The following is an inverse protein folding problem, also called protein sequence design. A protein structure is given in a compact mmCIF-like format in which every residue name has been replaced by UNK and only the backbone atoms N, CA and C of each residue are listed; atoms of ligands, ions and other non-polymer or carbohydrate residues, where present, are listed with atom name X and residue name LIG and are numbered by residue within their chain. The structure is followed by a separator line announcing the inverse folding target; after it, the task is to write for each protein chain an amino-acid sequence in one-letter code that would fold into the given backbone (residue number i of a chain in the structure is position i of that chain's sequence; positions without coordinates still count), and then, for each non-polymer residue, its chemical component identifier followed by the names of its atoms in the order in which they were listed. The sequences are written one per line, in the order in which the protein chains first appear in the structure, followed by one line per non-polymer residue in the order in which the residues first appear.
data_IF_356394404231
#
_entry.id   IF_356394404231
#
_cell.length_a   1.000
_cell.length_b   1.000
_cell.length_c   1.000
_cell.angle_alpha   90.00
_cell.angle_beta   90.00
_cell.angle_gamma   90.00
#
_symmetry.space_group_name_H-M   'P 1'
#
loop_
_entity.id
_entity.type
_entity.pdbx_description
1 polymer ?
2 non-polymer ?
3 non-polymer ?
4 non-polymer ?
5 water ?
#
# COMPACT_ATOMS: atom_id res chain seq x y z
N UNK A 64 -24.08 13.03 5.36
CA UNK A 64 -24.52 13.79 4.14
C UNK A 64 -25.10 12.83 3.10
N UNK A 65 -26.33 13.07 2.67
CA UNK A 65 -27.01 12.21 1.68
C UNK A 65 -26.32 12.23 0.31
N UNK A 66 -26.27 11.08 -0.34
CA UNK A 66 -25.86 11.03 -1.75
C UNK A 66 -26.91 11.69 -2.64
N UNK A 67 -26.48 12.35 -3.72
CA UNK A 67 -27.45 12.84 -4.70
C UNK A 67 -28.05 11.70 -5.50
N UNK A 68 -29.17 11.96 -6.18
CA UNK A 68 -29.71 11.03 -7.17
C UNK A 68 -28.60 10.65 -8.15
N UNK A 69 -28.46 9.35 -8.43
CA UNK A 69 -27.51 8.85 -9.42
C UNK A 69 -28.18 7.76 -10.25
N UNK A 70 -27.85 7.72 -11.54
CA UNK A 70 -28.34 6.70 -12.45
C UNK A 70 -27.18 5.76 -12.78
N UNK A 71 -27.31 4.50 -12.39
CA UNK A 71 -26.29 3.48 -12.68
C UNK A 71 -26.95 2.10 -12.74
N UNK A 72 -26.25 1.10 -13.30
CA UNK A 72 -26.84 -0.23 -13.37
C UNK A 72 -27.16 -0.83 -12.01
N UNK A 73 -28.33 -1.45 -11.91
CA UNK A 73 -28.75 -2.10 -10.68
C UNK A 73 -27.81 -3.26 -10.35
N UNK A 74 -27.37 -3.37 -9.08
CA UNK A 74 -26.62 -4.58 -8.70
C UNK A 74 -27.48 -5.82 -8.87
N UNK A 75 -26.86 -6.89 -9.36
CA UNK A 75 -27.53 -8.15 -9.66
C UNK A 75 -27.27 -9.15 -8.54
N UNK A 76 -28.26 -9.34 -7.67
CA UNK A 76 -28.10 -10.21 -6.49
C UNK A 76 -27.73 -11.65 -6.88
N UNK A 77 -28.32 -12.14 -7.96
CA UNK A 77 -28.11 -13.52 -8.41
C UNK A 77 -27.06 -13.66 -9.53
N UNK A 78 -26.19 -12.66 -9.69
CA UNK A 78 -25.04 -12.75 -10.56
C UNK A 78 -23.77 -12.37 -9.76
N UNK A 79 -22.81 -13.29 -9.63
CA UNK A 79 -21.55 -12.92 -8.98
C UNK A 79 -20.81 -11.84 -9.77
N UNK A 80 -20.15 -10.91 -9.07
CA UNK A 80 -19.39 -9.86 -9.77
C UNK A 80 -18.09 -10.38 -10.39
N UNK A 81 -17.52 -11.41 -9.79
CA UNK A 81 -16.44 -12.19 -10.37
C UNK A 81 -16.70 -13.67 -10.10
N UNK A 82 -16.49 -14.50 -11.12
CA UNK A 82 -16.61 -15.96 -11.00
C UNK A 82 -15.24 -16.66 -10.93
N UNK A 83 -14.17 -15.90 -11.05
CA UNK A 83 -12.82 -16.45 -11.17
C UNK A 83 -11.92 -16.17 -9.96
N UNK A 84 -12.37 -15.29 -9.05
CA UNK A 84 -11.56 -14.89 -7.91
C UNK A 84 -12.41 -14.71 -6.66
N UNK A 85 -11.74 -14.78 -5.52
CA UNK A 85 -12.32 -14.47 -4.23
C UNK A 85 -12.42 -12.94 -4.09
N UNK A 86 -13.63 -12.44 -3.83
CA UNK A 86 -13.84 -10.99 -3.73
C UNK A 86 -14.13 -10.50 -2.30
N UNK A 87 -14.17 -11.42 -1.34
CA UNK A 87 -14.31 -11.06 0.06
C UNK A 87 -13.54 -12.07 0.90
N UNK A 88 -12.85 -11.58 1.93
CA UNK A 88 -12.08 -12.47 2.79
C UNK A 88 -13.03 -13.19 3.76
N UNK A 89 -12.56 -14.24 4.45
CA UNK A 89 -13.41 -14.90 5.45
C UNK A 89 -13.75 -14.06 6.70
N UNK A 90 -13.09 -12.90 6.86
CA UNK A 90 -13.46 -11.94 7.90
C UNK A 90 -14.24 -10.75 7.30
N UNK A 91 -14.79 -10.95 6.10
CA UNK A 91 -15.70 -10.02 5.46
C UNK A 91 -15.05 -8.69 5.08
N UNK A 92 -13.79 -8.75 4.68
CA UNK A 92 -13.09 -7.60 4.08
C UNK A 92 -13.17 -7.75 2.56
N UNK A 93 -13.63 -6.71 1.85
CA UNK A 93 -13.57 -6.80 0.38
C UNK A 93 -12.14 -7.01 -0.13
N UNK A 94 -12.03 -7.82 -1.19
CA UNK A 94 -10.80 -7.96 -1.95
C UNK A 94 -11.05 -7.21 -3.25
N UNK A 95 -10.26 -6.17 -3.49
CA UNK A 95 -10.55 -5.20 -4.54
C UNK A 95 -9.97 -5.62 -5.88
N UNK A 96 -10.89 -6.03 -6.77
CA UNK A 96 -10.60 -6.37 -8.17
C UNK A 96 -11.49 -5.51 -9.06
N UNK A 97 -11.08 -5.31 -10.30
CA UNK A 97 -11.93 -4.67 -11.28
C UNK A 97 -13.21 -5.50 -11.44
N UNK A 98 -14.34 -4.82 -11.45
CA UNK A 98 -15.65 -5.47 -11.51
C UNK A 98 -16.36 -5.56 -10.16
N UNK A 99 -15.64 -5.29 -9.06
CA UNK A 99 -16.25 -5.35 -7.73
C UNK A 99 -16.84 -4.01 -7.28
N UNK A 100 -16.43 -2.90 -7.90
CA UNK A 100 -16.84 -1.58 -7.43
C UNK A 100 -17.34 -0.67 -8.53
N UNK A 101 -18.30 0.17 -8.17
CA UNK A 101 -18.73 1.28 -8.99
C UNK A 101 -18.02 2.53 -8.46
N UNK A 102 -17.03 3.00 -9.22
CA UNK A 102 -16.19 4.12 -8.79
C UNK A 102 -16.98 5.43 -8.67
N UNK A 103 -18.08 5.55 -9.40
CA UNK A 103 -18.90 6.77 -9.30
C UNK A 103 -19.55 6.90 -7.94
N UNK A 104 -20.05 5.78 -7.41
CA UNK A 104 -20.64 5.78 -6.07
C UNK A 104 -19.57 6.09 -5.03
N UNK A 105 -18.44 5.41 -5.14
CA UNK A 105 -17.35 5.59 -4.18
C UNK A 105 -16.78 7.00 -4.22
N UNK A 106 -16.60 7.56 -5.42
CA UNK A 106 -16.12 8.95 -5.53
C UNK A 106 -17.05 9.93 -4.84
N UNK A 107 -18.35 9.75 -5.01
CA UNK A 107 -19.35 10.57 -4.31
C UNK A 107 -19.19 10.48 -2.80
N UNK A 108 -19.13 9.25 -2.29
CA UNK A 108 -19.01 9.04 -0.85
C UNK A 108 -17.79 9.75 -0.28
N UNK A 109 -16.65 9.58 -0.94
CA UNK A 109 -15.39 10.15 -0.42
C UNK A 109 -15.25 11.66 -0.68
N UNK A 110 -15.76 12.16 -1.80
CA UNK A 110 -15.75 13.60 -2.03
C UNK A 110 -16.64 14.35 -1.05
N UNK A 111 -17.79 13.76 -0.70
CA UNK A 111 -18.69 14.39 0.29
C UNK A 111 -18.09 14.46 1.69
N UNK A 112 -17.06 13.65 1.96
CA UNK A 112 -16.26 13.75 3.19
C UNK A 112 -15.01 14.64 3.08
N UNK A 113 -14.81 15.26 1.91
CA UNK A 113 -13.60 16.03 1.58
C UNK A 113 -12.32 15.32 1.99
N UNK A 114 -12.22 14.07 1.52
CA UNK A 114 -11.15 13.18 1.89
C UNK A 114 -9.82 13.66 1.33
N UNK A 115 -8.79 13.63 2.17
CA UNK A 115 -7.41 13.91 1.77
C UNK A 115 -6.60 12.64 1.94
N UNK A 116 -5.87 12.29 0.88
CA UNK A 116 -5.05 11.09 0.87
C UNK A 116 -3.58 11.48 0.81
N UNK A 117 -2.79 10.98 1.75
CA UNK A 117 -1.35 11.10 1.74
C UNK A 117 -0.73 9.91 1.04
N UNK A 118 0.32 10.16 0.25
CA UNK A 118 1.07 9.10 -0.43
C UNK A 118 2.52 9.26 -0.03
N UNK A 119 3.06 8.27 0.69
CA UNK A 119 4.46 8.30 1.11
C UNK A 119 5.32 7.47 0.16
N UNK A 120 6.50 7.99 -0.12
CA UNK A 120 7.45 7.32 -0.97
C UNK A 120 8.85 7.69 -0.53
N UNK A 121 9.75 6.71 -0.52
CA UNK A 121 11.14 6.91 -0.12
C UNK A 121 12.02 6.89 -1.36
N UNK A 122 12.84 7.93 -1.50
CA UNK A 122 13.76 8.08 -2.62
C UNK A 122 15.12 8.40 -2.04
N UNK A 123 15.79 7.35 -1.59
CA UNK A 123 17.05 7.47 -0.87
C UNK A 123 18.17 7.03 -1.82
N UNK A 124 19.28 7.77 -1.80
CA UNK A 124 20.44 7.49 -2.63
C UNK A 124 20.03 7.42 -4.12
N UNK A 125 20.34 6.34 -4.83
CA UNK A 125 20.13 6.29 -6.28
C UNK A 125 18.66 6.21 -6.70
N UNK A 126 17.78 5.92 -5.75
CA UNK A 126 16.35 5.77 -6.03
C UNK A 126 15.64 7.09 -6.32
N UNK A 127 16.30 8.23 -6.11
CA UNK A 127 15.77 9.52 -6.57
C UNK A 127 15.45 9.51 -8.08
N UNK A 128 16.19 8.71 -8.86
CA UNK A 128 15.96 8.56 -10.30
C UNK A 128 14.55 8.11 -10.67
N UNK A 129 13.89 7.39 -9.77
CA UNK A 129 12.54 6.88 -10.01
C UNK A 129 11.42 7.88 -9.75
N UNK A 130 11.74 9.01 -9.11
CA UNK A 130 10.69 9.95 -8.69
C UNK A 130 9.91 10.58 -9.84
N UNK A 131 10.60 10.96 -10.91
CA UNK A 131 9.92 11.71 -11.98
C UNK A 131 8.77 10.90 -12.57
N UNK A 132 9.04 9.67 -12.97
CA UNK A 132 7.99 8.81 -13.54
C UNK A 132 6.93 8.44 -12.51
N UNK A 133 7.36 8.16 -11.28
CA UNK A 133 6.42 7.84 -10.21
C UNK A 133 5.39 8.95 -10.03
N UNK A 134 5.88 10.19 -9.91
CA UNK A 134 5.00 11.33 -9.64
C UNK A 134 4.16 11.71 -10.85
N UNK A 135 4.78 11.70 -12.03
CA UNK A 135 4.05 12.02 -13.27
C UNK A 135 2.90 11.06 -13.49
N UNK A 136 3.14 9.77 -13.27
CA UNK A 136 2.10 8.78 -13.47
C UNK A 136 1.07 8.82 -12.33
N UNK A 137 1.50 9.14 -11.10
CA UNK A 137 0.54 9.33 -10.00
C UNK A 137 -0.43 10.45 -10.33
N UNK A 138 0.07 11.50 -10.96
CA UNK A 138 -0.78 12.61 -11.39
C UNK A 138 -1.88 12.18 -12.36
N UNK A 139 -1.59 11.18 -13.19
CA UNK A 139 -2.56 10.69 -14.16
C UNK A 139 -3.57 9.71 -13.56
N UNK A 140 -3.17 8.99 -12.52
CA UNK A 140 -3.92 7.80 -12.08
C UNK A 140 -4.29 7.71 -10.61
N UNK A 141 -3.64 8.46 -9.72
CA UNK A 141 -3.79 8.25 -8.28
C UNK A 141 -4.75 9.28 -7.68
N UNK A 142 -5.91 8.81 -7.23
CA UNK A 142 -6.89 9.64 -6.52
C UNK A 142 -7.26 10.93 -7.25
N UNK A 143 -7.35 10.86 -8.58
CA UNK A 143 -7.63 12.07 -9.36
C UNK A 143 -9.03 12.58 -9.00
N UNK A 144 -9.11 13.87 -8.71
CA UNK A 144 -10.35 14.51 -8.25
C UNK A 144 -10.43 14.72 -6.76
N UNK A 145 -9.56 14.03 -6.01
CA UNK A 145 -9.50 14.14 -4.55
C UNK A 145 -8.27 14.93 -4.10
N UNK A 146 -8.27 15.36 -2.85
CA UNK A 146 -7.10 16.06 -2.29
C UNK A 146 -6.00 15.06 -2.03
N UNK A 147 -4.80 15.36 -2.53
CA UNK A 147 -3.63 14.48 -2.38
C UNK A 147 -2.46 15.27 -1.82
N UNK A 148 -1.75 14.67 -0.88
CA UNK A 148 -0.50 15.22 -0.36
C UNK A 148 0.57 14.16 -0.53
N UNK A 149 1.52 14.41 -1.42
CA UNK A 149 2.68 13.53 -1.58
C UNK A 149 3.71 13.86 -0.52
N UNK A 150 4.28 12.83 0.07
CA UNK A 150 5.37 13.00 1.02
C UNK A 150 6.57 12.23 0.49
N UNK A 151 7.58 12.96 0.03
CA UNK A 151 8.80 12.37 -0.52
C UNK A 151 9.88 12.40 0.54
N UNK A 152 10.22 11.23 1.06
CA UNK A 152 11.30 11.08 2.03
C UNK A 152 12.58 10.87 1.25
N UNK A 153 13.58 11.73 1.46
CA UNK A 153 14.81 11.65 0.69
C UNK A 153 16.01 12.16 1.47
N UNK A 154 17.19 11.68 1.10
CA UNK A 154 18.45 12.25 1.59
C UNK A 154 19.00 13.33 0.65
N UNK A 155 18.30 13.59 -0.47
CA UNK A 155 18.75 14.56 -1.48
C UNK A 155 17.59 15.48 -1.88
N UNK A 156 17.24 16.44 -1.01
CA UNK A 156 16.24 17.46 -1.32
C UNK A 156 16.31 18.03 -2.74
N UNK A 157 17.52 18.37 -3.17
CA UNK A 157 17.74 19.03 -4.48
C UNK A 157 17.52 18.13 -5.69
N UNK A 158 17.49 16.82 -5.49
CA UNK A 158 17.29 15.86 -6.58
C UNK A 158 15.81 15.53 -6.83
N UNK A 159 14.90 16.09 -6.05
CA UNK A 159 13.47 15.84 -6.26
C UNK A 159 13.02 16.62 -7.50
N UNK A 160 12.50 15.93 -8.54
CA UNK A 160 12.12 16.62 -9.78
C UNK A 160 10.94 17.57 -9.56
N UNK A 161 10.89 18.65 -10.35
CA UNK A 161 9.80 19.61 -10.28
C UNK A 161 8.68 19.10 -11.17
N UNK A 162 7.78 18.31 -10.59
CA UNK A 162 6.67 17.72 -11.33
C UNK A 162 5.46 18.64 -11.16
N UNK A 163 4.78 18.92 -12.27
CA UNK A 163 3.62 19.79 -12.29
C UNK A 163 2.42 19.02 -11.75
N UNK A 164 1.77 19.59 -10.74
CA UNK A 164 0.65 18.93 -10.06
C UNK A 164 -0.69 19.57 -10.41
N UNK A 165 -1.72 18.73 -10.47
CA UNK A 165 -3.08 19.19 -10.64
C UNK A 165 -3.57 19.94 -9.43
N UNK A 166 -4.68 20.66 -9.58
CA UNK A 166 -5.23 21.44 -8.48
C UNK A 166 -5.61 20.54 -7.28
N UNK A 167 -5.41 21.06 -6.07
CA UNK A 167 -5.75 20.33 -4.86
C UNK A 167 -4.77 19.25 -4.47
N UNK A 168 -3.58 19.29 -5.07
CA UNK A 168 -2.55 18.30 -4.86
C UNK A 168 -1.27 19.02 -4.49
N UNK A 169 -0.57 18.52 -3.49
CA UNK A 169 0.67 19.16 -3.05
C UNK A 169 1.71 18.13 -2.71
N UNK A 170 2.95 18.59 -2.61
CA UNK A 170 4.08 17.72 -2.35
C UNK A 170 4.97 18.37 -1.30
N UNK A 171 5.34 17.57 -0.30
CA UNK A 171 6.31 17.98 0.71
C UNK A 171 7.51 17.07 0.63
N UNK A 172 8.70 17.66 0.72
CA UNK A 172 9.93 16.90 0.78
C UNK A 172 10.36 16.81 2.24
N UNK A 173 10.61 15.60 2.70
CA UNK A 173 10.99 15.30 4.08
C UNK A 173 12.39 14.75 4.06
N UNK A 174 13.36 15.52 4.57
CA UNK A 174 14.73 15.08 4.59
C UNK A 174 14.95 14.06 5.69
N UNK A 175 15.56 12.94 5.33
CA UNK A 175 15.90 11.89 6.28
C UNK A 175 17.30 11.38 6.01
N UNK A 176 17.84 10.64 6.96
CA UNK A 176 19.15 10.01 6.76
C UNK A 176 19.07 8.80 5.83
N UNK A 177 20.20 8.54 5.16
CA UNK A 177 20.39 7.37 4.31
C UNK A 177 21.18 6.32 5.07
N UNK A 178 20.60 5.14 5.24
CA UNK A 178 21.33 3.98 5.79
C UNK A 178 22.16 3.36 4.67
N UNK A 179 23.27 2.72 5.05
CA UNK A 179 24.19 2.12 4.07
C UNK A 179 23.60 0.90 3.37
N UNK A 180 23.00 -0.01 4.15
CA UNK A 180 22.44 -1.24 3.61
C UNK A 180 21.04 -1.00 3.07
N UNK A 181 20.76 -1.50 1.87
CA UNK A 181 19.42 -1.41 1.29
C UNK A 181 18.36 -2.03 2.19
N UNK A 182 18.73 -3.08 2.92
CA UNK A 182 17.82 -3.73 3.87
C UNK A 182 17.37 -2.74 4.95
N UNK A 183 18.32 -1.98 5.48
CA UNK A 183 18.02 -0.96 6.51
C UNK A 183 17.24 0.23 5.95
N UNK A 184 17.56 0.65 4.73
CA UNK A 184 16.79 1.72 4.09
C UNK A 184 15.32 1.27 3.99
N UNK A 185 15.10 0.06 3.51
CA UNK A 185 13.75 -0.50 3.39
C UNK A 185 13.05 -0.63 4.73
N UNK A 186 13.76 -1.17 5.71
CA UNK A 186 13.18 -1.45 7.04
C UNK A 186 12.85 -0.20 7.84
N UNK A 187 13.72 0.79 7.75
CA UNK A 187 13.57 2.04 8.52
C UNK A 187 12.44 2.95 8.01
N UNK A 188 11.86 2.60 6.86
CA UNK A 188 10.62 3.25 6.44
C UNK A 188 9.54 3.17 7.52
N UNK A 189 9.47 2.05 8.23
CA UNK A 189 8.45 1.88 9.26
C UNK A 189 8.61 2.90 10.37
N UNK A 190 9.84 3.05 10.86
CA UNK A 190 10.13 4.06 11.88
C UNK A 190 9.82 5.47 11.40
N UNK A 191 10.23 5.77 10.17
CA UNK A 191 10.09 7.12 9.63
C UNK A 191 8.61 7.46 9.36
N UNK A 192 7.84 6.50 8.83
CA UNK A 192 6.41 6.72 8.63
C UNK A 192 5.72 6.94 9.99
N UNK A 193 6.04 6.10 10.98
CA UNK A 193 5.43 6.21 12.30
C UNK A 193 5.72 7.58 12.92
N UNK A 194 6.98 8.02 12.86
CA UNK A 194 7.39 9.31 13.43
C UNK A 194 6.59 10.45 12.80
N UNK A 195 6.44 10.41 11.47
CA UNK A 195 5.72 11.48 10.77
C UNK A 195 4.21 11.38 10.89
N UNK A 196 3.68 10.19 11.20
CA UNK A 196 2.26 10.06 11.57
C UNK A 196 1.92 10.96 12.77
N UNK A 197 2.93 11.43 13.50
CA UNK A 197 2.80 12.43 14.57
C UNK A 197 3.15 13.87 14.11
N UNK A 198 4.24 14.03 13.37
CA UNK A 198 4.73 15.36 12.95
C UNK A 198 3.80 16.10 11.96
N UNK A 199 3.20 15.34 11.05
CA UNK A 199 2.46 15.92 9.92
C UNK A 199 1.15 15.24 9.59
N UNK A 200 1.15 13.91 9.55
CA UNK A 200 0.09 13.20 8.87
C UNK A 200 -1.25 13.31 9.60
N UNK A 201 -1.23 13.23 10.93
CA UNK A 201 -2.48 13.33 11.71
C UNK A 201 -3.24 14.63 11.44
N UNK A 202 -2.52 15.73 11.23
CA UNK A 202 -3.14 17.03 10.99
C UNK A 202 -3.45 17.29 9.51
N UNK A 203 -2.75 16.59 8.61
CA UNK A 203 -2.82 16.90 7.17
C UNK A 203 -3.63 15.97 6.28
N UNK A 204 -3.75 14.69 6.63
CA UNK A 204 -4.44 13.74 5.76
C UNK A 204 -5.37 12.82 6.56
N UNK A 205 -6.32 12.21 5.86
CA UNK A 205 -7.25 11.25 6.44
C UNK A 205 -6.71 9.82 6.32
N UNK A 206 -6.13 9.51 5.17
CA UNK A 206 -5.59 8.18 4.87
C UNK A 206 -4.17 8.32 4.41
N UNK A 207 -3.38 7.29 4.65
CA UNK A 207 -2.03 7.16 4.13
C UNK A 207 -1.92 5.94 3.24
N UNK A 208 -1.21 6.10 2.13
CA UNK A 208 -0.88 5.02 1.21
C UNK A 208 0.65 5.02 1.13
N UNK A 209 1.26 3.87 1.40
CA UNK A 209 2.71 3.75 1.58
C UNK A 209 3.25 2.79 0.56
N UNK A 210 4.04 3.29 -0.38
CA UNK A 210 4.46 2.50 -1.53
C UNK A 210 5.96 2.60 -1.83
N UNK A 211 6.44 1.62 -2.58
CA UNK A 211 7.77 1.66 -3.20
C UNK A 211 7.82 2.69 -4.32
N UNK A 212 9.01 3.24 -4.56
CA UNK A 212 9.20 4.32 -5.54
C UNK A 212 9.55 3.80 -6.93
N UNK A 213 10.14 2.60 -7.01
CA UNK A 213 10.60 2.04 -8.30
C UNK A 213 9.46 1.38 -9.07
N UNK A 214 8.44 2.20 -9.30
CA UNK A 214 7.14 1.76 -9.77
C UNK A 214 6.56 2.85 -10.64
N UNK A 215 5.52 2.51 -11.39
CA UNK A 215 4.74 3.51 -12.11
C UNK A 215 3.27 3.14 -12.09
N UNK A 216 2.43 4.16 -12.12
CA UNK A 216 0.98 3.95 -12.27
C UNK A 216 0.67 3.81 -13.76
N UNK A 217 -0.10 2.79 -14.10
CA UNK A 217 -0.59 2.61 -15.48
C UNK A 217 -2.10 2.69 -15.63
N UNK A 218 -2.83 2.64 -14.52
CA UNK A 218 -4.27 2.68 -14.57
C UNK A 218 -4.77 3.18 -13.22
N UNK A 219 -6.07 3.38 -13.15
CA UNK A 219 -6.74 3.94 -11.99
C UNK A 219 -6.35 3.28 -10.66
N UNK A 220 -5.92 4.12 -9.70
CA UNK A 220 -5.81 3.74 -8.28
C UNK A 220 -6.53 4.85 -7.51
N UNK A 221 -7.70 4.51 -6.98
CA UNK A 221 -8.58 5.51 -6.39
C UNK A 221 -9.15 5.12 -5.03
N UNK A 222 -10.23 5.78 -4.68
CA UNK A 222 -10.78 5.69 -3.33
C UNK A 222 -11.36 4.32 -2.98
N UNK A 223 -11.52 3.44 -3.99
CA UNK A 223 -11.85 2.05 -3.73
C UNK A 223 -10.88 1.35 -2.77
N UNK A 224 -9.66 1.84 -2.66
CA UNK A 224 -8.68 1.22 -1.76
C UNK A 224 -8.80 1.68 -0.31
N UNK A 225 -9.52 2.80 -0.08
CA UNK A 225 -9.48 3.45 1.23
C UNK A 225 -10.37 2.74 2.23
N UNK A 226 -9.85 2.62 3.45
CA UNK A 226 -10.43 1.76 4.48
C UNK A 226 -9.52 1.96 5.70
N UNK A 227 -9.94 1.53 6.91
CA UNK A 227 -9.04 1.71 8.04
C UNK A 227 -7.67 1.06 7.90
N UNK A 228 -7.59 -0.14 7.34
CA UNK A 228 -6.31 -0.83 7.18
C UNK A 228 -6.35 -1.73 5.96
N UNK A 229 -5.42 -1.54 5.03
CA UNK A 229 -5.32 -2.45 3.90
C UNK A 229 -3.92 -2.97 3.64
N UNK A 230 -3.88 -4.20 3.13
CA UNK A 230 -2.69 -4.77 2.53
C UNK A 230 -3.01 -5.17 1.11
N UNK A 231 -1.96 -5.56 0.38
CA UNK A 231 -2.05 -5.87 -1.04
C UNK A 231 -1.48 -7.25 -1.28
N UNK A 232 -2.18 -8.06 -2.07
CA UNK A 232 -1.68 -9.38 -2.43
C UNK A 232 -0.41 -9.27 -3.27
N UNK A 233 0.67 -9.83 -2.75
CA UNK A 233 1.94 -9.88 -3.46
C UNK A 233 1.76 -10.60 -4.80
N UNK A 234 2.29 -10.02 -5.90
CA UNK A 234 2.04 -10.60 -7.22
C UNK A 234 2.68 -11.97 -7.47
N UNK A 235 3.76 -12.26 -6.78
CA UNK A 235 4.42 -13.55 -6.88
C UNK A 235 3.72 -14.74 -6.25
N UNK A 236 2.76 -14.50 -5.35
CA UNK A 236 2.24 -15.56 -4.47
C UNK A 236 0.73 -15.63 -4.29
N UNK A 237 -0.02 -14.86 -5.06
CA UNK A 237 -1.48 -14.83 -4.89
C UNK A 237 -2.15 -16.20 -5.13
N UNK A 238 -1.56 -17.02 -6.01
CA UNK A 238 -2.06 -18.39 -6.25
C UNK A 238 -1.35 -19.48 -5.46
N UNK A 239 -0.48 -19.12 -4.53
CA UNK A 239 0.32 -20.10 -3.77
C UNK A 239 -0.38 -20.57 -2.50
N UNK A 240 -0.05 -21.78 -2.08
CA UNK A 240 -0.53 -22.31 -0.81
C UNK A 240 0.29 -21.69 0.32
N UNK A 241 -0.29 -21.60 1.51
CA UNK A 241 0.36 -20.90 2.63
C UNK A 241 1.72 -21.47 3.03
N UNK A 242 1.90 -22.79 2.91
CA UNK A 242 3.19 -23.42 3.20
C UNK A 242 4.33 -22.91 2.31
N UNK A 243 3.98 -22.54 1.07
CA UNK A 243 4.94 -21.97 0.12
C UNK A 243 5.22 -20.49 0.32
N UNK A 244 4.41 -19.78 1.10
CA UNK A 244 4.65 -18.35 1.36
C UNK A 244 6.01 -18.17 2.01
N UNK A 245 6.73 -17.13 1.61
CA UNK A 245 8.05 -16.85 2.17
C UNK A 245 7.95 -16.00 3.44
N UNK A 246 7.06 -16.39 4.36
CA UNK A 246 7.03 -15.78 5.68
C UNK A 246 8.34 -16.08 6.40
N UNK A 247 8.66 -15.29 7.44
CA UNK A 247 9.75 -15.65 8.35
C UNK A 247 9.37 -16.95 9.06
N UNK A 248 10.24 -17.96 9.00
CA UNK A 248 9.96 -19.29 9.59
C UNK A 248 10.81 -19.64 10.81
N UNK A 249 11.70 -18.75 11.24
CA UNK A 249 12.51 -19.00 12.43
C UNK A 249 11.76 -18.47 13.66
N UNK A 250 11.44 -19.35 14.63
CA UNK A 250 10.76 -18.93 15.87
C UNK A 250 11.50 -17.85 16.68
N UNK A 251 12.80 -17.70 16.43
CA UNK A 251 13.62 -16.69 17.11
C UNK A 251 13.29 -15.27 16.68
N UNK A 252 12.60 -15.11 15.55
CA UNK A 252 12.21 -13.78 15.05
C UNK A 252 10.78 -13.42 15.45
N UNK A 253 10.57 -12.14 15.77
CA UNK A 253 9.23 -11.60 16.03
C UNK A 253 8.27 -11.75 14.84
N UNK A 254 8.81 -11.87 13.62
CA UNK A 254 8.01 -12.04 12.41
C UNK A 254 7.57 -13.49 12.14
N UNK A 255 7.99 -14.43 12.99
CA UNK A 255 7.68 -15.85 12.81
C UNK A 255 6.21 -16.15 12.58
N UNK A 256 5.92 -16.90 11.50
CA UNK A 256 4.60 -17.45 11.23
C UNK A 256 4.77 -18.95 10.93
N UNK A 257 4.13 -19.84 11.73
CA UNK A 257 4.17 -21.27 11.48
C UNK A 257 3.57 -21.68 10.13
N UNK A 258 3.96 -22.86 9.64
CA UNK A 258 3.53 -23.36 8.34
C UNK A 258 2.01 -23.54 8.16
N UNK A 259 1.30 -23.71 9.28
CA UNK A 259 -0.16 -23.90 9.26
C UNK A 259 -0.96 -22.62 9.51
N UNK A 260 -0.29 -21.46 9.53
CA UNK A 260 -0.97 -20.17 9.68
C UNK A 260 -0.70 -19.28 8.49
N UNK A 261 -1.57 -18.29 8.32
CA UNK A 261 -1.45 -17.33 7.24
C UNK A 261 -2.68 -17.31 6.37
N UNK A 262 -3.12 -16.10 6.03
CA UNK A 262 -4.23 -15.90 5.10
C UNK A 262 -3.71 -15.66 3.70
N UNK A 263 -2.84 -14.65 3.58
CA UNK A 263 -2.30 -14.21 2.31
C UNK A 263 -0.83 -13.83 2.51
N UNK A 264 -0.10 -13.70 1.41
CA UNK A 264 1.22 -13.09 1.44
C UNK A 264 1.09 -11.67 0.92
N UNK A 265 1.18 -10.70 1.83
CA UNK A 265 1.02 -9.30 1.49
C UNK A 265 2.35 -8.69 1.04
N UNK A 266 2.29 -7.81 0.05
CA UNK A 266 3.47 -7.12 -0.45
C UNK A 266 3.86 -5.95 0.41
N UNK A 267 5.13 -5.86 0.78
CA UNK A 267 5.65 -4.72 1.52
C UNK A 267 5.61 -3.40 0.75
N UNK A 268 5.45 -3.49 -0.57
CA UNK A 268 5.50 -2.34 -1.47
C UNK A 268 4.22 -1.50 -1.56
N UNK A 269 3.14 -1.93 -0.90
CA UNK A 269 1.85 -1.22 -1.03
C UNK A 269 0.94 -1.58 0.14
N UNK A 270 0.85 -0.69 1.13
CA UNK A 270 -0.08 -0.86 2.26
C UNK A 270 -0.56 0.51 2.68
N UNK A 271 -1.57 0.55 3.54
CA UNK A 271 -2.07 1.85 3.98
C UNK A 271 -3.29 1.72 4.85
N UNK A 272 -3.98 2.84 5.01
CA UNK A 272 -5.14 2.88 5.86
C UNK A 272 -5.34 4.27 6.45
N UNK A 273 -6.15 4.35 7.49
CA UNK A 273 -6.30 5.62 8.19
C UNK A 273 -4.98 5.95 8.87
N UNK A 274 -4.74 7.22 9.17
CA UNK A 274 -3.49 7.59 9.82
C UNK A 274 -3.32 6.82 11.14
N UNK A 275 -4.38 6.71 11.92
CA UNK A 275 -4.30 5.98 13.20
C UNK A 275 -3.86 4.53 13.00
N UNK A 276 -4.44 3.84 12.03
CA UNK A 276 -4.10 2.44 11.82
C UNK A 276 -2.73 2.25 11.20
N UNK A 277 -2.31 3.17 10.34
CA UNK A 277 -0.96 3.11 9.79
C UNK A 277 0.09 3.41 10.86
N UNK A 278 -0.20 4.36 11.75
CA UNK A 278 0.70 4.61 12.90
C UNK A 278 0.88 3.33 13.69
N UNK A 279 -0.21 2.64 13.99
CA UNK A 279 -0.17 1.41 14.78
C UNK A 279 0.66 0.34 14.09
N UNK A 280 0.41 0.14 12.80
CA UNK A 280 1.11 -0.89 12.04
C UNK A 280 2.61 -0.60 11.99
N UNK A 281 2.94 0.62 11.61
CA UNK A 281 4.34 0.97 11.40
C UNK A 281 5.13 0.96 12.70
N UNK A 282 4.52 1.46 13.79
CA UNK A 282 5.20 1.40 15.08
C UNK A 282 5.38 -0.04 15.54
N UNK A 283 4.37 -0.88 15.35
CA UNK A 283 4.47 -2.29 15.73
C UNK A 283 5.58 -2.97 14.95
N UNK A 284 5.65 -2.72 13.65
CA UNK A 284 6.68 -3.33 12.82
C UNK A 284 8.07 -2.83 13.22
N UNK A 285 8.20 -1.52 13.46
CA UNK A 285 9.48 -0.96 13.91
C UNK A 285 9.91 -1.58 15.25
N UNK A 286 9.01 -1.61 16.23
CA UNK A 286 9.35 -2.14 17.55
C UNK A 286 9.73 -3.63 17.45
N UNK A 287 9.04 -4.39 16.60
CA UNK A 287 9.39 -5.80 16.33
C UNK A 287 10.77 -5.97 15.70
N UNK A 288 11.09 -5.10 14.75
CA UNK A 288 12.41 -5.12 14.11
C UNK A 288 13.53 -4.78 15.10
N UNK A 289 13.26 -3.88 16.04
CA UNK A 289 14.24 -3.54 17.06
C UNK A 289 14.47 -4.70 18.04
N UNK A 290 13.40 -5.44 18.37
CA UNK A 290 13.55 -6.66 19.19
C UNK A 290 14.44 -7.66 18.44
N UNK A 291 14.14 -7.93 17.17
CA UNK A 291 14.96 -8.82 16.34
C UNK A 291 16.44 -8.39 16.30
N UNK A 292 16.68 -7.10 16.10
CA UNK A 292 18.05 -6.58 16.05
C UNK A 292 18.78 -6.85 17.36
N UNK A 293 18.11 -6.59 18.48
CA UNK A 293 18.69 -6.88 19.80
C UNK A 293 19.01 -8.37 20.01
N UNK A 294 18.24 -9.24 19.35
CA UNK A 294 18.45 -10.70 19.38
C UNK A 294 19.33 -11.24 18.24
N UNK A 295 19.94 -10.36 17.45
CA UNK A 295 20.85 -10.74 16.37
C UNK A 295 20.22 -11.50 15.23
N UNK A 296 18.99 -11.15 14.88
CA UNK A 296 18.29 -11.79 13.77
C UNK A 296 17.66 -10.71 12.90
N UNK A 297 17.68 -10.94 11.59
CA UNK A 297 17.04 -10.05 10.63
C UNK A 297 16.07 -10.89 9.81
N UNK A 298 14.80 -10.49 9.77
CA UNK A 298 13.79 -11.27 9.09
C UNK A 298 14.10 -11.47 7.61
N UNK A 299 13.73 -12.63 7.10
CA UNK A 299 14.06 -13.06 5.74
C UNK A 299 13.72 -12.03 4.66
N UNK A 300 12.54 -11.41 4.77
CA UNK A 300 12.16 -10.34 3.85
C UNK A 300 11.87 -9.04 4.61
N UNK A 301 12.65 -8.81 5.67
CA UNK A 301 12.82 -7.48 6.23
C UNK A 301 11.46 -6.91 6.67
N UNK A 302 11.18 -5.65 6.34
CA UNK A 302 9.89 -5.03 6.69
C UNK A 302 8.66 -5.81 6.19
N UNK A 303 8.77 -6.42 5.01
CA UNK A 303 7.66 -7.23 4.48
C UNK A 303 7.30 -8.40 5.40
N UNK A 304 8.31 -9.05 5.99
CA UNK A 304 8.07 -10.14 6.92
C UNK A 304 7.27 -9.68 8.14
N UNK A 305 7.65 -8.54 8.69
CA UNK A 305 6.96 -7.97 9.84
C UNK A 305 5.56 -7.47 9.48
N UNK A 306 5.42 -6.86 8.30
CA UNK A 306 4.10 -6.46 7.80
C UNK A 306 3.15 -7.67 7.76
N UNK A 307 3.66 -8.78 7.24
CA UNK A 307 2.86 -10.01 7.17
C UNK A 307 2.47 -10.56 8.52
N UNK A 308 3.38 -10.51 9.50
CA UNK A 308 3.03 -10.90 10.86
C UNK A 308 1.94 -10.01 11.43
N UNK A 309 2.08 -8.70 11.24
CA UNK A 309 1.12 -7.76 11.77
C UNK A 309 -0.28 -8.00 11.18
N UNK A 310 -0.35 -8.17 9.86
CA UNK A 310 -1.64 -8.35 9.18
C UNK A 310 -2.27 -9.72 9.40
N UNK A 311 -1.49 -10.71 9.77
CA UNK A 311 -2.04 -11.98 10.24
C UNK A 311 -2.83 -11.78 11.54
N UNK A 312 -2.24 -11.04 12.46
CA UNK A 312 -2.78 -10.85 13.82
C UNK A 312 -3.78 -9.70 13.94
N UNK A 313 -3.74 -8.77 12.98
CA UNK A 313 -4.63 -7.62 12.90
C UNK A 313 -5.15 -7.60 11.46
N UNK A 314 -6.32 -8.19 11.24
CA UNK A 314 -6.79 -8.44 9.88
C UNK A 314 -7.09 -7.12 9.17
N UNK A 315 -6.66 -6.96 7.92
CA UNK A 315 -6.98 -5.75 7.20
C UNK A 315 -8.47 -5.67 6.87
N UNK A 316 -8.99 -4.46 6.78
CA UNK A 316 -10.39 -4.22 6.49
C UNK A 316 -10.70 -4.16 4.97
N UNK A 317 -9.65 -4.06 4.14
CA UNK A 317 -9.73 -4.38 2.70
C UNK A 317 -8.42 -5.03 2.32
N UNK A 318 -8.47 -5.85 1.27
CA UNK A 318 -7.26 -6.42 0.66
C UNK A 318 -7.28 -6.01 -0.81
N UNK A 319 -6.17 -5.49 -1.31
CA UNK A 319 -6.07 -5.14 -2.72
C UNK A 319 -5.55 -6.31 -3.53
N UNK A 320 -6.16 -6.53 -4.69
CA UNK A 320 -5.70 -7.59 -5.59
C UNK A 320 -4.34 -7.22 -6.20
N UNK A 321 -3.68 -8.17 -6.88
CA UNK A 321 -2.40 -7.84 -7.52
C UNK A 321 -2.51 -6.88 -8.71
N UNK A 322 -3.71 -6.49 -9.12
CA UNK A 322 -3.84 -5.34 -10.02
C UNK A 322 -3.06 -4.13 -9.50
N UNK A 323 -3.03 -4.00 -8.18
CA UNK A 323 -2.43 -2.86 -7.49
C UNK A 323 -0.94 -3.02 -7.20
N UNK A 324 -0.34 -4.17 -7.52
CA UNK A 324 1.08 -4.38 -7.28
C UNK A 324 1.57 -5.50 -8.19
N UNK A 325 2.18 -5.11 -9.31
CA UNK A 325 2.47 -6.07 -10.37
C UNK A 325 3.86 -5.86 -10.97
N UNK A 326 4.38 -6.92 -11.60
CA UNK A 326 5.62 -6.85 -12.38
C UNK A 326 5.36 -7.61 -13.68
N UNK A 327 5.16 -6.87 -14.76
CA UNK A 327 4.82 -7.46 -16.04
C UNK A 327 6.01 -8.20 -16.67
N UNK A 328 7.22 -7.71 -16.44
CA UNK A 328 8.43 -8.36 -16.96
C UNK A 328 8.52 -9.79 -16.43
N UNK A 329 8.31 -9.96 -15.13
CA UNK A 329 8.47 -11.25 -14.49
C UNK A 329 7.26 -12.17 -14.62
N UNK A 330 6.05 -11.58 -14.71
CA UNK A 330 4.81 -12.33 -14.56
C UNK A 330 3.82 -12.19 -15.70
N UNK A 331 4.11 -11.35 -16.69
CA UNK A 331 3.24 -11.20 -17.83
C UNK A 331 1.96 -10.46 -17.51
N UNK A 332 0.89 -10.81 -18.22
CA UNK A 332 -0.42 -10.19 -18.01
C UNK A 332 -1.46 -11.30 -18.03
N UNK A 333 -1.68 -11.94 -16.87
CA UNK A 333 -2.65 -13.02 -16.76
C UNK A 333 -4.10 -12.57 -17.00
N UNK A 334 -4.92 -13.48 -17.49
CA UNK A 334 -6.34 -13.20 -17.73
C UNK A 334 -7.07 -12.72 -16.48
N UNK A 335 -6.67 -13.20 -15.31
CA UNK A 335 -7.32 -12.82 -14.05
C UNK A 335 -7.13 -11.32 -13.70
N UNK A 336 -6.14 -10.67 -14.31
CA UNK A 336 -5.92 -9.23 -14.16
C UNK A 336 -6.52 -8.45 -15.30
N UNK A 337 -7.68 -7.84 -15.06
CA UNK A 337 -8.35 -7.04 -16.07
C UNK A 337 -7.66 -5.70 -16.28
N UNK A 338 -6.96 -5.23 -15.24
CA UNK A 338 -6.16 -4.01 -15.28
C UNK A 338 -4.83 -4.24 -14.57
N UNK A 339 -3.78 -3.57 -15.07
CA UNK A 339 -2.50 -3.49 -14.38
C UNK A 339 -2.39 -2.04 -13.95
N UNK A 340 -2.51 -1.80 -12.65
CA UNK A 340 -2.66 -0.43 -12.16
C UNK A 340 -1.35 0.20 -11.69
N UNK A 341 -0.51 -0.57 -11.02
CA UNK A 341 0.71 -0.05 -10.37
C UNK A 341 1.74 -1.14 -10.53
N UNK A 342 2.80 -0.83 -11.28
CA UNK A 342 3.72 -1.84 -11.81
C UNK A 342 5.19 -1.50 -11.62
N UNK A 343 6.00 -2.54 -11.47
CA UNK A 343 7.45 -2.39 -11.33
C UNK A 343 8.06 -1.76 -12.59
N UNK A 344 9.02 -0.86 -12.39
CA UNK A 344 9.82 -0.34 -13.49
C UNK A 344 10.84 -1.43 -13.81
N UNK A 345 10.90 -1.90 -15.07
CA UNK A 345 11.80 -3.03 -15.38
C UNK A 345 13.27 -2.63 -15.39
#
# INVERSE_FOLDING_TARGET
MAEVLRTLAGKPKCHALRPMILFLIMLVLVLFGYGVLSPRSLMPGSLERGFCMAVREPDHLQRVSLPRMVYPQPKVLTPCRKDVLVVTPWLAPIVWEGTFNIDILNEQFRLQNTTIGLTVFAIKKYVAFLKLFLETAEKHFMVGHRVHYYVFTDQPAAVPRVTLGTGRQLSVLEVRAYKRWQDVSMRRMEMISDFCERRFLSEVDYLVCVDVDMEFRDHVGVEILTPLFGTLHPGFYGSSREAFTYERRPQSQAYIPKDEGDFYYGGAFFGGSVQEVQRLTRACHQAMMVDQANGIEAVWHDESHLNKYLLRHKPTKVLSPEYLWDQQLLGWPAVLRKLRFTAVPKNHQAVRNP
#
